data_IF_586484434135
#
_entry.id   IF_586484434135
#
_cell.length_a   1.000
_cell.length_b   1.000
_cell.length_c   1.000
_cell.angle_alpha   90.00
_cell.angle_beta   90.00
_cell.angle_gamma   90.00
#
_symmetry.space_group_name_H-M   'P 1'
#
loop_
_entity.id
_entity.type
_entity.pdbx_description
1 polymer ?
#
# COMPACT_ATOMS: atom_id res chain seq x y z
N UNK A 1 32.09 20.50 40.26
CA UNK A 1 31.65 18.77 40.69
C UNK A 1 30.95 18.52 39.36
N UNK A 2 31.92 17.03 39.02
CA UNK A 2 31.04 16.30 37.85
C UNK A 2 31.15 14.90 38.16
N UNK A 3 29.70 13.70 38.39
CA UNK A 3 29.87 12.77 39.10
C UNK A 3 30.84 11.74 38.25
N UNK A 4 31.93 11.27 38.68
CA UNK A 4 32.90 10.13 38.15
C UNK A 4 31.68 9.14 38.02
N UNK A 5 31.37 8.44 36.86
CA UNK A 5 31.18 7.06 36.92
C UNK A 5 31.41 6.30 35.70
N UNK A 6 32.32 5.30 35.35
CA UNK A 6 33.19 4.67 34.65
C UNK A 6 34.37 4.67 34.38
N UNK A 7 35.28 4.60 35.67
CA UNK A 7 36.57 3.72 35.52
C UNK A 7 36.54 2.32 35.51
N UNK A 8 36.58 1.53 34.39
CA UNK A 8 37.37 0.22 33.99
C UNK A 8 38.80 0.29 33.34
N UNK A 9 39.45 -0.49 34.40
CA UNK A 9 40.69 -0.88 33.87
C UNK A 9 40.62 -1.87 33.39
N UNK A 10 41.39 -2.69 32.72
CA UNK A 10 42.41 -3.58 32.37
C UNK A 10 43.03 -3.79 30.88
N UNK A 11 44.18 -4.02 30.73
CA UNK A 11 44.54 -5.33 29.47
C UNK A 11 44.81 -4.92 28.39
N UNK A 12 45.62 -5.58 27.92
CA UNK A 12 46.17 -5.60 26.35
C UNK A 12 45.05 -6.68 25.78
N UNK A 13 44.50 -7.09 25.24
CA UNK A 13 44.23 -8.37 23.96
C UNK A 13 42.92 -9.36 24.20
N UNK A 14 42.07 -9.15 23.55
CA UNK A 14 41.19 -9.52 23.64
C UNK A 14 39.80 -9.55 22.68
N UNK A 15 39.26 -10.10 22.05
CA UNK A 15 38.39 -9.55 20.50
C UNK A 15 37.40 -8.38 20.93
N UNK A 16 37.17 -7.40 20.33
CA UNK A 16 35.68 -6.69 20.04
C UNK A 16 34.56 -7.24 19.68
N UNK A 17 33.59 -6.97 21.24
CA UNK A 17 32.32 -6.96 21.44
C UNK A 17 31.73 -5.89 20.30
N UNK A 18 31.32 -6.43 19.16
CA UNK A 18 30.99 -5.83 18.26
C UNK A 18 29.00 -5.19 19.09
N UNK A 19 29.03 -4.61 19.81
CA UNK A 19 27.62 -3.82 20.22
C UNK A 19 28.19 -2.60 20.05
N UNK A 20 28.35 -2.03 18.98
CA UNK A 20 28.48 -0.53 18.04
C UNK A 20 26.65 0.02 18.74
N UNK A 21 26.20 0.62 19.87
CA UNK A 21 25.08 1.43 19.58
C UNK A 21 24.75 2.37 18.62
N UNK A 22 23.44 2.05 17.84
CA UNK A 22 23.48 3.01 16.51
C UNK A 22 23.15 4.44 17.29
N UNK A 23 24.00 4.93 16.07
CA UNK A 23 24.84 6.96 16.20
C UNK A 23 23.63 7.29 14.89
N UNK A 24 22.80 8.38 15.82
CA UNK A 24 21.92 9.19 14.78
C UNK A 24 22.81 9.61 13.45
N UNK A 25 21.63 9.55 12.76
CA UNK A 25 21.98 10.72 11.50
C UNK A 25 22.95 11.84 11.40
N UNK A 26 22.64 12.73 12.84
CA UNK A 26 23.03 14.00 12.74
C UNK A 26 24.69 14.02 13.30
N UNK A 27 25.44 12.78 13.71
CA UNK A 27 26.41 12.36 14.14
C UNK A 27 27.42 12.20 13.01
N UNK A 28 26.64 11.63 11.92
CA UNK A 28 27.62 10.69 11.11
C UNK A 28 28.75 11.97 10.09
N UNK A 29 27.83 12.93 9.86
CA UNK A 29 28.77 14.22 9.16
C UNK A 29 30.03 14.87 9.81
N UNK A 30 29.97 14.34 10.74
CA UNK A 30 30.97 15.05 11.72
C UNK A 30 31.92 14.10 11.84
N UNK A 31 32.60 12.83 11.89
CA UNK A 31 33.17 11.50 11.68
C UNK A 31 34.15 11.07 10.84
N UNK A 32 33.70 12.06 9.41
CA UNK A 32 34.45 11.39 8.37
C UNK A 32 35.61 12.42 8.41
N UNK A 33 37.02 12.06 8.91
CA UNK A 33 38.42 12.85 8.40
C UNK A 33 38.93 12.91 7.05
N UNK A 34 39.18 14.07 6.47
CA UNK A 34 39.85 13.93 5.07
C UNK A 34 40.67 12.78 4.93
N UNK A 35 40.71 11.76 4.40
CA UNK A 35 41.78 10.97 4.12
C UNK A 35 41.08 9.04 5.28
N UNK A 36 39.72 8.99 5.87
CA UNK A 36 39.59 7.64 5.67
C UNK A 36 38.83 6.80 4.95
N UNK A 37 39.67 6.06 3.98
CA UNK A 37 39.09 5.23 3.06
C UNK A 37 38.61 4.01 3.85
N UNK A 38 37.44 3.58 3.50
CA UNK A 38 36.24 2.51 4.05
C UNK A 38 36.68 1.66 2.88
N UNK A 39 37.02 0.17 3.45
CA UNK A 39 36.69 -0.56 2.73
C UNK A 39 35.19 -1.09 3.01
N UNK A 40 34.97 -0.73 1.82
CA UNK A 40 33.31 -1.48 1.22
C UNK A 40 32.81 -2.53 1.81
N UNK A 41 32.50 -2.25 3.02
CA UNK A 41 31.80 -3.64 3.53
C UNK A 41 30.31 -3.42 3.15
N UNK A 42 29.47 -4.38 2.38
CA UNK A 42 28.09 -4.24 1.68
C UNK A 42 26.92 -3.77 2.16
N UNK A 43 26.87 -3.12 3.94
CA UNK A 43 26.31 -2.67 4.40
C UNK A 43 26.41 -1.32 4.51
N UNK A 44 26.22 -0.47 3.73
CA UNK A 44 26.56 1.04 4.40
C UNK A 44 26.08 1.17 5.69
N UNK A 45 26.67 1.75 6.61
CA UNK A 45 25.99 1.91 8.29
C UNK A 45 25.20 3.54 8.22
N UNK A 46 25.42 4.36 7.36
CA UNK A 46 24.59 4.82 6.72
C UNK A 46 23.11 4.54 6.12
N UNK A 47 23.22 3.22 5.30
CA UNK A 47 21.85 3.19 4.68
C UNK A 47 20.64 3.10 5.46
N UNK A 48 19.72 4.09 5.53
CA UNK A 48 18.65 3.90 6.20
C UNK A 48 18.04 3.16 6.63
N UNK A 49 17.51 3.69 7.95
CA UNK A 49 17.19 2.54 8.95
C UNK A 49 15.83 1.96 8.30
N UNK A 50 15.61 0.56 8.62
CA UNK A 50 14.26 0.46 7.84
C UNK A 50 12.80 0.46 8.53
N UNK A 51 13.08 1.33 9.57
CA UNK A 51 12.04 2.24 10.36
C UNK A 51 11.90 3.99 9.09
N UNK A 52 12.88 3.86 8.39
CA UNK A 52 12.11 4.70 7.20
C UNK A 52 11.27 4.56 6.24
N UNK A 53 11.25 2.97 6.04
CA UNK A 53 9.60 3.11 4.93
C UNK A 53 8.61 3.12 5.75
N UNK A 54 7.70 3.73 4.99
CA UNK A 54 6.48 4.01 5.80
C UNK A 54 5.65 2.45 5.62
N UNK A 55 5.56 2.07 7.15
CA UNK A 55 4.27 1.32 7.19
C UNK A 55 2.98 1.30 6.62
N UNK A 56 2.69 0.17 5.99
CA UNK A 56 1.27 0.20 5.35
C UNK A 56 0.44 0.71 6.29
N UNK A 57 -0.05 0.93 7.54
CA UNK A 57 -0.50 1.84 8.40
C UNK A 57 -0.37 3.49 7.87
N UNK A 58 0.57 4.00 7.58
CA UNK A 58 0.64 5.31 7.14
C UNK A 58 0.57 5.63 5.68
N UNK A 59 0.17 4.65 4.71
CA UNK A 59 -0.46 4.99 3.46
C UNK A 59 -1.67 4.79 3.41
N UNK A 60 -1.94 3.94 4.72
CA UNK A 60 -4.06 3.76 5.01
C UNK A 60 -4.19 5.52 5.47
N UNK A 61 -3.60 5.76 6.27
CA UNK A 61 -4.08 6.91 7.05
C UNK A 61 -3.97 8.28 5.87
N UNK A 62 -2.55 8.11 5.30
CA UNK A 62 -2.98 9.14 4.02
C UNK A 62 -4.41 8.70 3.08
N UNK A 63 -4.80 7.57 2.77
CA UNK A 63 -5.83 7.49 1.85
C UNK A 63 -6.94 7.67 2.93
N UNK A 64 -7.20 7.51 4.16
CA UNK A 64 -8.04 7.91 5.03
C UNK A 64 -8.96 9.41 4.85
N UNK A 65 -7.28 10.03 5.15
CA UNK A 65 -7.44 11.51 5.39
C UNK A 65 -8.04 12.26 3.51
N UNK A 66 -7.64 11.86 2.95
CA UNK A 66 -7.87 12.25 1.09
C UNK A 66 -9.38 11.67 1.26
N UNK A 67 -9.90 10.51 1.08
CA UNK A 67 -11.09 10.33 1.08
C UNK A 67 -12.13 11.31 2.35
N UNK A 68 -11.53 11.59 3.61
CA UNK A 68 -12.21 12.58 4.34
C UNK A 68 -12.03 13.77 3.79
N UNK A 69 -11.36 14.25 3.29
CA UNK A 69 -11.41 15.97 2.84
C UNK A 69 -12.16 15.71 0.92
N UNK A 70 -12.19 14.45 0.25
CA UNK A 70 -12.49 14.50 -1.16
C UNK A 70 -14.10 14.55 -0.45
N UNK A 71 -14.85 14.20 0.77
CA UNK A 71 -16.26 13.67 1.00
C UNK A 71 -16.60 15.33 1.40
N UNK A 72 -15.80 16.01 2.24
CA UNK A 72 -15.50 17.83 2.49
C UNK A 72 -16.34 18.42 1.46
N UNK A 73 -15.06 17.96 0.45
CA UNK A 73 -14.67 19.01 -0.77
C UNK A 73 -16.24 18.52 -2.31
N UNK A 74 -16.71 17.42 -1.88
CA UNK A 74 -18.08 17.19 -2.03
C UNK A 74 -19.37 17.86 -1.59
N UNK A 75 -19.65 18.14 -0.61
CA UNK A 75 -20.65 18.71 0.22
C UNK A 75 -20.38 19.85 -0.10
N UNK A 76 -19.09 20.70 -0.51
CA UNK A 76 -18.99 21.72 -0.69
C UNK A 76 -19.56 22.63 -1.77
N UNK A 77 -19.12 21.53 -2.80
CA UNK A 77 -19.42 21.92 -4.38
C UNK A 77 -20.67 20.65 -5.50
N UNK A 78 -21.24 20.19 -4.06
CA UNK A 78 -22.85 19.29 -4.91
C UNK A 78 -23.27 20.66 -5.68
N UNK A 79 -23.80 21.34 -4.97
CA UNK A 79 -24.78 22.69 -6.16
C UNK A 79 -23.99 22.60 -7.59
N UNK A 80 -22.78 22.80 -7.41
CA UNK A 80 -22.29 23.35 -9.05
C UNK A 80 -21.84 22.10 -9.49
N UNK A 81 -21.74 21.15 -8.69
CA UNK A 81 -21.67 19.64 -10.23
C UNK A 81 -22.85 18.97 -10.17
N UNK A 82 -24.01 19.46 -9.39
CA UNK A 82 -25.30 18.92 -9.79
C UNK A 82 -25.70 20.07 -11.53
N UNK A 83 -25.16 21.16 -11.70
CA UNK A 83 -25.26 21.96 -12.74
C UNK A 83 -24.55 21.40 -14.03
N UNK A 84 -23.14 20.64 -14.06
CA UNK A 84 -22.31 20.03 -14.67
C UNK A 84 -23.03 18.42 -15.13
N UNK A 85 -23.60 17.59 -14.41
CA UNK A 85 -23.87 16.45 -14.03
C UNK A 85 -25.55 16.71 -14.09
N UNK A 86 -26.58 16.03 -14.60
CA UNK A 86 -28.00 15.81 -14.60
C UNK A 86 -28.75 15.05 -13.68
N UNK A 87 -28.95 15.47 -13.11
CA UNK A 87 -30.03 14.81 -11.89
C UNK A 87 -29.28 14.15 -10.82
N UNK A 88 -29.44 13.10 -10.05
CA UNK A 88 -29.07 11.97 -8.75
C UNK A 88 -27.90 11.49 -9.24
N UNK A 89 -27.07 11.61 -10.49
CA UNK A 89 -25.89 10.82 -10.70
C UNK A 89 -25.00 11.39 -9.89
N UNK A 90 -24.90 12.88 -9.65
CA UNK A 90 -23.22 13.01 -8.99
C UNK A 90 -23.31 12.39 -7.31
N UNK A 91 -24.09 12.53 -6.72
CA UNK A 91 -24.35 11.01 -5.59
C UNK A 91 -23.90 10.01 -5.53
N UNK A 92 -24.34 9.53 -6.80
CA UNK A 92 -24.33 8.06 -6.94
C UNK A 92 -22.89 7.92 -7.51
N UNK A 93 -22.25 8.68 -8.23
CA UNK A 93 -20.73 8.38 -8.82
C UNK A 93 -19.98 8.97 -7.76
N UNK A 94 -20.23 9.79 -6.55
CA UNK A 94 -19.46 10.08 -5.91
C UNK A 94 -19.28 8.66 -4.84
N UNK A 95 -20.47 8.01 -4.38
CA UNK A 95 -20.55 7.00 -3.45
C UNK A 95 -19.65 5.90 -4.39
N UNK A 96 -19.78 5.83 -5.74
CA UNK A 96 -19.06 4.52 -6.17
C UNK A 96 -17.43 4.78 -6.48
N UNK A 97 -17.28 6.17 -6.11
CA UNK A 97 -15.92 6.87 -6.46
C UNK A 97 -15.11 6.19 -5.28
N UNK A 98 -16.20 6.47 -3.72
CA UNK A 98 -15.40 6.35 -2.84
C UNK A 98 -15.35 4.83 -2.52
N UNK A 99 -16.51 3.81 -3.04
CA UNK A 99 -16.33 2.58 -2.45
C UNK A 99 -15.08 2.04 -3.45
N UNK A 100 -14.82 2.54 -4.68
CA UNK A 100 -13.78 2.04 -5.08
C UNK A 100 -12.74 2.02 -4.95
N UNK A 101 -12.10 3.04 -4.20
CA UNK A 101 -11.01 4.05 -3.34
C UNK A 101 -10.92 3.26 -2.17
N UNK A 102 -12.01 3.23 -1.10
CA UNK A 102 -11.97 2.02 -0.36
C UNK A 102 -11.90 0.66 -0.47
N UNK A 103 -12.13 -0.15 -1.37
CA UNK A 103 -11.78 -1.18 -1.57
C UNK A 103 -10.70 -1.18 -2.51
N UNK A 104 -10.29 -0.21 -3.28
CA UNK A 104 -8.86 -0.26 -3.73
C UNK A 104 -7.35 -0.52 -2.66
N UNK A 105 -7.77 0.41 -1.57
CA UNK A 105 -6.95 0.84 -0.05
C UNK A 105 -6.73 -0.16 0.75
N UNK A 106 -8.05 -0.97 0.95
CA UNK A 106 -8.41 -2.14 2.17
C UNK A 106 -7.77 -3.59 1.40
N UNK A 107 -8.71 -3.86 0.31
CA UNK A 107 -8.83 -5.28 -0.29
C UNK A 107 -7.57 -5.22 -0.97
N UNK A 108 -7.84 -4.37 -1.84
CA UNK A 108 -7.20 -4.17 -3.21
C UNK A 108 -5.41 -3.80 -3.08
N UNK A 109 -5.04 -3.64 -2.22
CA UNK A 109 -3.69 -2.25 -2.37
C UNK A 109 -2.88 -2.97 -3.51
N UNK A 110 -1.71 -2.20 -4.08
CA UNK A 110 -0.87 -2.89 -4.93
C UNK A 110 0.12 -3.47 -4.36
N UNK A 111 0.81 -3.89 -2.68
CA UNK A 111 1.05 -4.13 -2.41
C UNK A 111 1.11 -6.14 -2.09
N UNK A 112 -0.83 -6.02 -2.57
CA UNK A 112 -0.90 -7.73 -2.40
C UNK A 112 -0.26 -8.25 -2.86
N UNK A 113 0.81 -7.95 -4.09
CA UNK A 113 1.67 -9.10 -4.46
C UNK A 113 2.75 -9.57 -3.87
N UNK A 114 3.12 -9.02 -2.08
CA UNK A 114 3.85 -9.43 -1.24
C UNK A 114 3.20 -10.53 -0.33
N UNK A 115 4.00 -11.49 -0.35
CA UNK A 115 3.66 -13.00 0.65
C UNK A 115 3.22 -12.47 1.87
N UNK A 116 3.27 -11.33 2.54
CA UNK A 116 2.70 -11.26 4.20
C UNK A 116 2.24 -9.85 4.13
N UNK A 117 1.06 -9.79 4.18
CA UNK A 117 1.09 -8.49 3.94
C UNK A 117 -0.46 -8.18 5.01
N UNK A 118 -0.79 -7.49 5.25
CA UNK A 118 -2.37 -6.84 5.86
C UNK A 118 -3.59 -6.93 5.29
N UNK A 119 -3.36 -6.89 3.89
CA UNK A 119 -4.28 -7.43 2.37
C UNK A 119 -4.80 -8.29 2.03
N UNK A 120 -4.10 -9.52 2.34
CA UNK A 120 -4.23 -11.00 2.93
C UNK A 120 -5.17 -11.31 3.52
N UNK A 121 -4.95 -10.58 4.94
CA UNK A 121 -5.48 -10.29 6.44
C UNK A 121 -7.34 -10.16 5.77
N UNK A 122 -7.42 -8.74 5.37
CA UNK A 122 -8.72 -8.60 5.10
C UNK A 122 -9.35 -9.59 4.61
N UNK A 123 -8.50 -10.26 3.45
CA UNK A 123 -9.07 -11.09 2.96
C UNK A 123 -10.22 -12.46 3.40
N UNK A 124 -9.10 -12.20 4.89
CA UNK A 124 -9.59 -13.70 5.82
C UNK A 124 -9.04 -15.03 4.84
N UNK A 125 -9.92 -15.76 4.76
CA UNK A 125 -9.34 -17.36 4.34
C UNK A 125 -9.09 -16.75 2.67
N UNK A 126 -10.31 -15.79 2.19
CA UNK A 126 -9.98 -15.84 0.62
C UNK A 126 -8.58 -15.38 0.35
N UNK A 127 -8.32 -14.62 1.36
CA UNK A 127 -6.47 -14.64 1.13
C UNK A 127 -5.77 -15.31 0.38
N UNK A 128 -6.08 -16.56 0.38
CA UNK A 128 -5.48 -17.94 -0.33
C UNK A 128 -5.00 -17.87 -1.77
N UNK A 129 -6.67 -17.52 -2.15
CA UNK A 129 -6.69 -17.29 -3.50
C UNK A 129 -5.81 -16.16 -4.38
N UNK A 130 -5.23 -15.22 -3.40
CA UNK A 130 -4.26 -14.38 -4.30
C UNK A 130 -2.68 -15.13 -3.95
N UNK A 131 -2.27 -15.91 -3.72
CA UNK A 131 -0.90 -16.89 -4.04
C UNK A 131 0.09 -17.28 -4.87
N UNK A 132 -1.28 -17.31 -5.72
CA UNK A 132 -0.68 -17.53 -7.44
C UNK A 132 -0.92 -16.13 -7.95
N UNK A 133 -1.65 -15.63 -7.82
CA UNK A 133 -1.20 -13.79 -8.16
C UNK A 133 0.39 -13.39 -7.67
N UNK A 134 0.27 -13.61 -6.12
CA UNK A 134 1.90 -13.24 -5.76
C UNK A 134 3.20 -14.13 -6.33
N UNK A 135 2.80 -15.23 -6.79
CA UNK A 135 4.00 -15.61 -7.32
C UNK A 135 4.59 -15.74 -8.71
N UNK A 136 3.05 -14.72 -10.03
CA UNK A 136 3.56 -14.53 -11.15
C UNK A 136 3.99 -13.28 -10.77
N UNK A 137 3.26 -12.41 -10.06
CA UNK A 137 3.98 -10.96 -9.81
C UNK A 137 4.65 -10.50 -9.09
N UNK A 138 6.08 -10.28 -9.42
CA UNK A 138 6.63 -9.77 -8.41
C UNK A 138 6.61 -8.26 -7.86
N UNK A 139 7.31 -8.03 -6.54
CA UNK A 139 6.79 -6.54 -5.85
C UNK A 139 8.12 -5.78 -7.14
N UNK A 140 7.59 -4.20 -7.28
CA UNK A 140 7.72 -3.60 -8.26
C UNK A 140 7.86 -3.70 -9.84
N UNK A 141 7.32 -4.96 -9.78
CA UNK A 141 6.64 -4.91 -11.78
C UNK A 141 5.44 -4.42 -11.87
N UNK A 142 5.10 -4.95 -13.11
CA UNK A 142 3.82 -4.41 -13.78
C UNK A 142 2.73 -3.69 -12.33
N UNK A 143 3.11 -4.33 -11.71
CA UNK A 143 1.63 -4.36 -10.57
C UNK A 143 2.07 -2.82 -9.76
N UNK A 144 3.18 -2.19 -10.16
CA UNK A 144 3.37 -0.57 -9.31
C UNK A 144 3.16 0.43 -10.25
N UNK A 145 2.58 -0.28 -11.47
CA UNK A 145 2.12 1.19 -13.00
C UNK A 145 0.62 0.74 -12.42
N UNK A 146 0.23 2.37 -11.41
CA UNK A 146 -1.31 2.28 -11.51
C UNK A 146 -2.43 1.38 -12.41
N UNK A 147 -2.47 1.86 -13.77
CA UNK A 147 -3.34 1.22 -14.66
C UNK A 147 -3.03 -0.09 -14.96
N UNK A 148 -2.19 -0.22 -15.18
CA UNK A 148 -1.54 -1.71 -15.54
C UNK A 148 -1.66 -2.68 -13.97
N UNK A 149 -1.44 -2.17 -13.22
CA UNK A 149 -1.55 -2.99 -11.81
C UNK A 149 -2.86 -2.86 -11.54
N UNK A 150 -4.11 -2.27 -11.35
CA UNK A 150 -4.80 -1.85 -11.60
C UNK A 150 -6.01 -3.03 -12.41
N UNK A 151 -5.83 -3.22 -13.25
CA UNK A 151 -5.95 -4.02 -14.62
C UNK A 151 -5.83 -5.26 -14.24
N UNK A 152 -4.61 -6.18 -14.34
CA UNK A 152 -3.71 -6.93 -13.58
C UNK A 152 -4.42 -7.66 -12.61
N UNK A 153 -4.87 -6.98 -11.43
CA UNK A 153 -5.67 -7.57 -10.36
C UNK A 153 -7.21 -7.81 -10.22
N UNK A 154 -7.82 -6.94 -11.42
CA UNK A 154 -9.83 -6.58 -11.86
C UNK A 154 -9.40 -7.93 -13.22
N UNK A 155 -8.70 -8.28 -13.63
CA UNK A 155 -8.55 -9.51 -14.70
C UNK A 155 -8.17 -10.59 -13.73
N UNK A 156 -7.38 -10.89 -12.86
CA UNK A 156 -7.02 -11.82 -11.86
C UNK A 156 -8.54 -12.26 -10.70
N UNK A 157 -8.99 -11.13 -10.32
CA UNK A 157 -10.70 -11.25 -9.63
C UNK A 157 -11.66 -11.77 -10.44
N UNK A 158 -11.70 -11.34 -11.67
CA UNK A 158 -12.72 -11.97 -12.38
C UNK A 158 -12.51 -13.24 -12.93
N UNK A 159 -11.42 -13.66 -13.36
CA UNK A 159 -11.03 -15.20 -13.20
C UNK A 159 -11.31 -15.95 -11.90
N UNK A 160 -10.96 -15.39 -10.89
CA UNK A 160 -11.40 -16.21 -9.51
C UNK A 160 -13.33 -15.98 -9.72
N UNK A 161 -13.78 -15.24 -9.64
CA UNK A 161 -14.72 -15.36 -9.23
C UNK A 161 -15.56 -16.03 -10.59
N UNK A 162 -15.20 -15.91 -11.91
CA UNK A 162 -15.93 -17.22 -12.58
C UNK A 162 -15.27 -18.91 -12.24
N UNK A 163 -14.14 -18.95 -11.75
CA UNK A 163 -13.83 -20.50 -11.80
C UNK A 163 -14.62 -20.72 -10.53
N UNK A 164 -14.57 -19.76 -9.14
CA UNK A 164 -15.61 -20.42 -7.77
C UNK A 164 -17.00 -20.39 -8.41
N UNK A 165 -17.90 -19.73 -9.26
CA UNK A 165 -18.73 -19.58 -9.43
C UNK A 165 -19.54 -21.22 -10.35
N UNK A 166 -18.49 -20.86 -11.04
CA UNK A 166 -18.44 -22.75 -11.92
C UNK A 166 -18.60 -24.04 -10.97
N UNK A 167 -17.61 -23.98 -9.92
CA UNK A 167 -17.44 -24.88 -9.06
C UNK A 167 -18.58 -24.62 -8.00
N UNK A 168 -19.02 -23.60 -8.18
CA UNK A 168 -20.23 -23.62 -6.87
C UNK A 168 -21.62 -24.06 -7.89
N UNK A 169 -21.48 -24.01 -8.79
CA UNK A 169 -23.05 -24.08 -9.79
C UNK A 169 -23.70 -25.69 -9.35
N UNK A 170 -23.19 -27.13 -9.51
CA UNK A 170 -23.24 -28.16 -9.36
C UNK A 170 -24.05 -28.62 -7.89
N UNK A 171 -23.39 -27.97 -6.83
CA UNK A 171 -23.73 -28.03 -6.08
C UNK A 171 -24.80 -27.04 -4.93
N UNK A 172 -24.86 -26.27 -5.77
CA UNK A 172 -25.33 -24.73 -5.23
C UNK A 172 -26.75 -24.16 -5.59
N UNK A 173 -27.05 -25.07 -7.10
CA UNK A 173 -27.59 -23.97 -7.94
C UNK A 173 -27.43 -22.78 -7.98
N UNK A 174 -26.94 -22.26 -8.08
CA UNK A 174 -26.52 -20.66 -7.70
C UNK A 174 -26.58 -20.14 -9.36
N UNK A 175 -27.78 -19.58 -9.69
CA UNK A 175 -27.85 -18.84 -10.88
C UNK A 175 -27.59 -17.53 -10.50
N UNK A 176 -26.10 -17.11 -11.18
CA UNK A 176 -26.18 -15.54 -11.61
C UNK A 176 -26.69 -14.65 -12.15
N UNK A 177 -28.05 -14.29 -11.44
CA UNK A 177 -28.52 -13.53 -12.40
C UNK A 177 -27.78 -11.75 -12.43
N UNK A 178 -27.31 -11.45 -13.90
CA UNK A 178 -26.60 -10.31 -14.25
C UNK A 178 -27.25 -9.22 -13.39
N UNK A 179 -28.55 -9.03 -13.56
CA UNK A 179 -29.33 -7.62 -13.13
C UNK A 179 -29.08 -7.57 -11.85
N UNK A 180 -28.42 -8.44 -10.90
CA UNK A 180 -28.32 -8.58 -9.25
C UNK A 180 -26.97 -7.72 -9.37
N UNK A 181 -26.74 -7.48 -10.12
CA UNK A 181 -25.07 -6.70 -10.04
C UNK A 181 -25.31 -5.48 -11.02
N UNK A 182 -26.69 -5.12 -11.39
CA UNK A 182 -27.03 -4.18 -12.51
C UNK A 182 -26.36 -2.73 -12.29
N UNK A 183 -26.77 -2.29 -10.76
CA UNK A 183 -26.37 -1.15 -10.04
C UNK A 183 -24.95 -0.99 -10.23
N UNK A 184 -23.82 -1.63 -10.12
CA UNK A 184 -22.90 -1.82 -10.16
C UNK A 184 -22.13 -1.81 -12.05
N UNK A 185 -22.75 -2.32 -12.21
CA UNK A 185 -22.59 -1.79 -14.15
C UNK A 185 -23.26 -0.65 -14.81
N UNK A 186 -23.63 -0.24 -13.93
CA UNK A 186 -24.40 1.52 -14.42
C UNK A 186 -23.34 2.02 -14.63
N UNK A 187 -22.57 1.96 -13.87
CA UNK A 187 -21.17 3.11 -13.81
C UNK A 187 -20.23 2.37 -13.42
N UNK A 188 -19.68 1.50 -14.15
CA UNK A 188 -18.54 0.98 -13.61
C UNK A 188 -17.07 1.84 -13.38
N UNK A 189 -16.73 2.71 -14.34
CA UNK A 189 -15.86 3.22 -14.30
C UNK A 189 -15.95 4.81 -13.34
N UNK A 190 -16.53 5.12 -12.82
CA UNK A 190 -16.44 5.31 -11.25
C UNK A 190 -16.01 4.40 -9.82
N UNK A 191 -16.56 3.58 -10.34
CA UNK A 191 -15.33 2.29 -9.21
C UNK A 191 -14.38 2.24 -9.65
N UNK A 192 -13.93 2.40 -10.81
CA UNK A 192 -12.53 1.95 -11.49
C UNK A 192 -12.08 3.68 -11.00
N UNK A 193 -12.08 4.41 -11.34
CA UNK A 193 -11.79 5.78 -10.87
C UNK A 193 -11.29 5.70 -9.71
N UNK A 194 -12.06 5.57 -8.86
CA UNK A 194 -11.68 5.30 -7.33
C UNK A 194 -10.85 4.40 -7.04
N UNK A 195 -10.91 2.77 -7.92
CA UNK A 195 -9.46 1.77 -6.93
C UNK A 195 -8.24 2.61 -7.95
N UNK A 196 -8.07 3.20 -9.03
CA UNK A 196 -7.14 3.76 -9.61
C UNK A 196 -6.40 4.92 -8.93
N UNK A 197 -7.24 5.58 -8.32
CA UNK A 197 -6.71 6.67 -7.28
C UNK A 197 -6.18 6.32 -5.80
N UNK A 198 -6.48 5.12 -5.25
CA UNK A 198 -6.32 4.74 -4.36
C UNK A 198 -4.73 4.01 -4.73
N UNK A 199 -4.49 3.17 -5.56
CA UNK A 199 -3.13 2.88 -6.45
C UNK A 199 -2.62 3.55 -6.82
N UNK A 200 -2.79 5.08 -7.16
CA UNK A 200 -1.91 6.29 -7.35
C UNK A 200 -1.80 6.56 -5.78
N UNK A 201 -2.14 7.25 -5.45
CA UNK A 201 -2.13 7.76 -3.56
C UNK A 201 -1.07 6.54 -3.14
N UNK A 202 -1.15 5.47 -2.73
CA UNK A 202 -0.02 4.66 -2.60
C UNK A 202 0.97 4.69 -3.65
N UNK A 203 1.14 4.46 -4.66
CA UNK A 203 2.34 4.91 -5.30
C UNK A 203 2.85 5.99 -5.06
N UNK A 204 2.11 7.43 -5.21
CA UNK A 204 3.08 8.61 -4.68
C UNK A 204 3.73 8.93 -3.42
N UNK A 205 2.78 8.03 -2.48
CA UNK A 205 3.21 8.01 -1.19
C UNK A 205 4.82 6.92 -1.20
N UNK A 206 4.72 5.52 -1.37
CA UNK A 206 5.87 4.87 -1.56
C UNK A 206 7.22 5.64 -2.11
N UNK A 207 6.54 6.25 -3.28
CA UNK A 207 7.82 7.07 -3.96
C UNK A 207 8.45 8.61 -3.47
N UNK A 208 7.27 8.79 -2.42
CA UNK A 208 7.63 10.19 -1.64
C UNK A 208 8.63 9.70 -0.29
N UNK A 209 8.45 8.83 0.06
CA UNK A 209 9.02 8.37 1.61
C UNK A 209 10.53 7.30 1.24
N UNK A 210 10.72 6.70 -0.01
CA UNK A 210 11.33 4.95 -0.19
C UNK A 210 12.24 6.13 -0.76
N UNK A 211 13.26 7.22 -1.08
CA UNK A 211 14.32 7.62 -1.72
C UNK A 211 15.41 8.11 -1.13
#
# INVERSE_FOLDING_TARGET
>A
MVPSRYVSGRAPGSAWSTTFGWVPSRICSRWLRPGSFLLRSETDPCETSPADVPSGRTHRRIAWSILVAAGVAYVFLRSRLNEFVSGDAPFELAVLVALGFVGGTVLLPPDLDLRRNDALRNWGLLGILWRPYAAVFRHRGLSHIPIIGTATRAAYLALVAVALAALARPVLDVVIDPSSVGWMTRHPLALLVGWVAADWVHIRTDSAFGS
#
